data_IF_369905761011
#
_entry.id   IF_369905761011
#
_cell.length_a   1.000
_cell.length_b   1.000
_cell.length_c   1.000
_cell.angle_alpha   90.00
_cell.angle_beta   90.00
_cell.angle_gamma   90.00
#
_symmetry.space_group_name_H-M   'P 1'
#
loop_
_entity.id
_entity.type
_entity.pdbx_description
1 polymer ?
#
# COMPACT_ATOMS: atom_id res chain seq x y z
N UNK A 1 3.92 0.84 8.27
CA UNK A 1 3.82 2.17 8.81
C UNK A 1 5.34 2.79 8.77
N UNK A 2 5.47 4.14 8.48
CA UNK A 2 6.50 4.74 7.49
C UNK A 2 6.53 6.33 7.95
N UNK A 3 7.33 6.71 8.97
CA UNK A 3 7.38 7.83 9.42
C UNK A 3 7.68 8.90 8.11
N UNK A 4 6.89 9.96 7.58
CA UNK A 4 7.29 10.28 7.01
C UNK A 4 7.58 12.12 6.95
N UNK A 5 8.52 12.82 6.80
CA UNK A 5 8.40 14.52 7.24
C UNK A 5 9.06 15.43 6.19
N UNK A 6 8.13 16.26 5.78
CA UNK A 6 8.48 17.15 4.75
C UNK A 6 9.56 18.43 5.69
N UNK A 7 10.92 18.30 4.65
CA UNK A 7 11.73 18.80 4.70
C UNK A 7 11.14 21.06 4.28
N UNK A 8 10.40 20.89 3.52
CA UNK A 8 10.49 21.86 3.03
C UNK A 8 9.16 22.44 4.40
N UNK A 9 9.84 24.10 3.84
CA UNK A 9 8.98 24.98 5.32
C UNK A 9 7.59 26.04 4.89
N UNK A 10 7.66 25.40 3.96
CA UNK A 10 6.53 26.45 3.16
C UNK A 10 5.07 25.72 2.67
N UNK A 11 5.91 24.58 2.11
CA UNK A 11 4.57 24.01 0.81
C UNK A 11 4.43 22.75 1.98
N UNK A 12 2.49 22.57 1.53
CA UNK A 12 2.09 21.02 2.22
C UNK A 12 2.46 20.09 1.54
N UNK A 13 2.34 18.84 1.63
CA UNK A 13 2.53 17.62 0.58
C UNK A 13 1.51 16.89 0.98
N UNK A 14 0.69 16.89 -0.18
CA UNK A 14 -0.63 15.86 -0.13
C UNK A 14 -0.28 14.27 -0.55
N UNK A 15 -0.51 13.63 0.47
CA UNK A 15 -0.15 11.77 -0.01
C UNK A 15 -1.99 11.60 -0.92
N UNK A 16 -1.28 9.91 -1.14
CA UNK A 16 -2.31 9.63 -2.41
C UNK A 16 -3.21 9.13 -1.31
N UNK A 17 -3.52 8.88 0.38
CA UNK A 17 -4.66 8.94 0.89
C UNK A 17 -5.09 9.67 1.76
N UNK A 18 -4.78 10.52 0.96
CA UNK A 18 -5.30 12.03 1.81
C UNK A 18 -4.99 13.06 2.54
N UNK A 19 -3.46 12.12 3.66
CA UNK A 19 -3.00 12.64 4.76
C UNK A 19 -2.55 13.73 3.95
N UNK A 20 -2.24 15.14 4.82
CA UNK A 20 -1.14 16.42 4.30
C UNK A 20 -0.33 16.27 5.44
N UNK A 21 1.18 16.33 4.72
CA UNK A 21 2.34 16.60 6.11
C UNK A 21 2.90 17.79 5.63
N UNK A 22 3.08 18.47 7.05
CA UNK A 22 2.84 19.08 7.75
C UNK A 22 4.30 19.74 6.83
N UNK A 23 4.10 21.37 6.38
CA UNK A 23 5.41 22.01 6.15
C UNK A 23 6.56 21.83 7.32
N UNK A 24 7.64 21.22 7.15
CA UNK A 24 8.96 20.79 8.08
C UNK A 24 8.06 20.01 9.32
N UNK A 25 7.19 19.72 9.22
CA UNK A 25 6.32 18.62 10.55
C UNK A 25 6.29 17.04 9.51
N UNK A 26 6.30 15.87 10.63
CA UNK A 26 6.27 14.48 10.21
C UNK A 26 4.96 14.03 10.68
N UNK A 27 4.68 12.98 9.53
CA UNK A 27 3.38 12.39 9.96
C UNK A 27 3.87 10.87 10.16
N UNK A 28 3.13 9.86 10.91
CA UNK A 28 3.17 8.50 10.61
C UNK A 28 2.31 7.84 9.52
N UNK A 29 2.35 7.28 8.63
CA UNK A 29 1.67 6.63 7.38
C UNK A 29 1.48 5.11 7.46
N UNK A 30 0.73 4.95 7.51
CA UNK A 30 0.53 3.35 7.46
C UNK A 30 0.43 2.43 6.21
N UNK A 31 0.55 3.14 5.08
CA UNK A 31 -0.11 2.51 3.67
C UNK A 31 1.48 3.38 2.90
N UNK A 32 2.39 3.57 3.07
CA UNK A 32 3.05 4.13 2.98
C UNK A 32 3.99 3.09 1.65
N UNK A 33 4.34 2.09 1.62
CA UNK A 33 4.83 1.11 0.95
C UNK A 33 3.73 1.17 -0.15
N UNK A 34 2.96 1.15 -0.47
CA UNK A 34 1.20 0.66 -1.41
C UNK A 34 1.77 2.04 -2.06
N UNK A 35 2.28 3.20 -2.01
CA UNK A 35 2.27 3.77 -2.78
C UNK A 35 3.89 5.18 -3.08
N UNK A 36 4.47 4.78 -2.15
CA UNK A 36 5.56 5.20 -2.12
C UNK A 36 6.73 5.14 -3.21
N UNK A 37 6.29 4.11 -4.72
CA UNK A 37 6.75 3.80 -5.85
C UNK A 37 6.49 4.78 -6.82
N UNK A 38 5.29 5.17 -6.48
CA UNK A 38 4.89 6.80 -7.50
C UNK A 38 6.07 7.81 -7.64
N UNK A 39 5.80 8.37 -9.13
CA UNK A 39 7.03 8.80 -9.89
C UNK A 39 7.31 9.92 -9.12
N UNK A 40 5.64 10.86 -8.34
CA UNK A 40 5.88 11.69 -7.19
C UNK A 40 6.38 12.26 -6.53
N UNK A 41 6.39 11.05 -5.56
CA UNK A 41 6.77 10.61 -4.03
C UNK A 41 7.97 10.20 -4.36
N UNK A 42 8.53 8.99 -4.97
CA UNK A 42 9.88 8.76 -5.34
C UNK A 42 10.74 9.82 -5.71
N UNK A 43 10.68 10.98 -6.62
CA UNK A 43 11.10 12.40 -7.24
C UNK A 43 10.81 12.54 -5.89
N UNK A 44 10.57 13.11 -5.03
CA UNK A 44 10.27 13.50 -2.91
C UNK A 44 11.30 13.40 -2.51
N UNK A 45 11.42 11.63 -2.82
CA UNK A 45 12.23 11.28 -1.46
C UNK A 45 13.86 11.67 -2.51
N UNK A 46 13.59 10.76 -3.38
CA UNK A 46 15.15 11.31 -4.19
C UNK A 46 15.58 12.91 -4.04
N UNK A 47 14.82 13.79 -4.15
CA UNK A 47 14.95 15.14 -3.88
C UNK A 47 15.12 15.58 -2.39
N UNK A 48 15.29 14.44 -1.43
CA UNK A 48 15.32 14.94 -0.05
C UNK A 48 14.33 16.08 0.35
N UNK A 49 12.59 16.03 -0.82
CA UNK A 49 12.08 17.20 -0.08
C UNK A 49 10.91 16.37 1.11
N UNK A 50 11.20 14.63 0.63
CA UNK A 50 10.56 14.08 1.68
C UNK A 50 11.53 13.37 2.30
N UNK A 51 11.59 13.41 3.44
CA UNK A 51 12.36 12.05 4.33
C UNK A 51 11.62 10.87 5.41
N UNK A 52 11.86 9.54 4.98
CA UNK A 52 10.67 8.31 5.29
C UNK A 52 11.71 7.76 6.19
N UNK A 53 11.54 7.38 7.10
CA UNK A 53 11.71 6.80 8.56
C UNK A 53 11.13 5.44 8.53
N UNK A 54 11.18 4.19 8.14
CA UNK A 54 10.78 3.26 8.67
C UNK A 54 9.84 2.74 7.14
N UNK A 55 9.98 3.47 6.38
CA UNK A 55 9.29 3.23 4.78
C UNK A 55 9.86 2.41 3.70
N UNK A 56 11.31 2.30 3.74
CA UNK A 56 11.58 1.46 2.74
C UNK A 56 11.09 0.16 2.87
N UNK A 57 10.37 0.16 1.51
CA UNK A 57 10.44 -1.36 1.42
C UNK A 57 10.95 -2.44 1.89
N UNK A 58 11.37 -2.67 2.95
CA UNK A 58 11.84 -4.01 3.75
C UNK A 58 12.04 -4.99 2.59
N UNK A 59 13.38 -4.87 1.99
CA UNK A 59 13.30 -6.00 0.46
C UNK A 59 13.27 -7.19 1.21
N UNK A 60 11.76 -7.30 1.25
CA UNK A 60 11.29 -8.77 1.42
C UNK A 60 11.79 -10.04 0.62
N UNK A 61 12.95 -10.82 1.45
CA UNK A 61 13.44 -11.91 0.78
C UNK A 61 12.47 -12.86 0.18
N UNK A 62 13.11 -13.22 -0.91
CA UNK A 62 12.23 -14.14 -1.86
C UNK A 62 11.39 -14.87 -1.48
N UNK A 63 11.88 -15.38 -0.34
CA UNK A 63 11.50 -16.82 0.46
C UNK A 63 9.80 -15.83 0.94
N UNK A 64 10.27 -14.99 1.59
CA UNK A 64 9.34 -14.06 2.27
C UNK A 64 7.59 -13.35 1.73
N UNK A 65 8.28 -13.25 -0.20
CA UNK A 65 7.43 -13.34 -1.06
C UNK A 65 6.61 -14.40 -1.01
N UNK A 66 7.41 -15.29 -1.67
CA UNK A 66 6.83 -16.91 -1.40
C UNK A 66 5.88 -17.17 -0.26
N UNK A 67 6.18 -16.88 1.00
CA UNK A 67 5.18 -17.04 1.96
C UNK A 67 4.09 -15.96 2.22
N UNK A 68 4.18 -14.90 1.75
CA UNK A 68 3.17 -14.03 1.82
C UNK A 68 1.80 -14.72 0.52
N UNK A 69 2.84 -15.00 -0.49
CA UNK A 69 1.61 -15.42 -1.63
C UNK A 69 1.27 -16.77 -1.30
N UNK A 70 1.89 -17.54 -0.73
CA UNK A 70 1.01 -19.22 -0.53
C UNK A 70 0.19 -18.45 0.63
N UNK A 71 0.37 -17.72 1.57
CA UNK A 71 -0.46 -17.57 2.51
C UNK A 71 -2.20 -16.73 1.73
N UNK A 72 -1.70 -15.79 1.06
CA UNK A 72 -3.01 -15.60 -0.24
C UNK A 72 -3.23 -16.62 -1.06
N UNK A 73 -2.43 -17.84 -0.93
CA UNK A 73 -3.06 -19.23 -1.77
C UNK A 73 -2.52 -18.94 -3.32
N UNK A 74 -1.46 -18.03 -3.55
CA UNK A 74 -1.21 -17.98 -5.00
C UNK A 74 0.17 -18.94 -5.41
N UNK A 75 0.24 -19.74 -6.04
CA UNK A 75 1.28 -20.45 -6.39
C UNK A 75 2.02 -19.54 -7.44
N UNK A 76 3.37 -18.72 -7.29
CA UNK A 76 3.89 -18.51 -7.47
C UNK A 76 5.32 -19.46 -8.22
N UNK A 77 5.65 -19.23 -8.97
CA UNK A 77 6.97 -20.19 -9.75
C UNK A 77 8.40 -19.78 -9.09
N UNK A 78 9.49 -21.02 -8.82
CA UNK A 78 10.85 -20.70 -8.24
C UNK A 78 11.84 -19.67 -8.88
N UNK A 79 11.43 -19.49 -10.62
CA UNK A 79 12.24 -18.85 -11.07
C UNK A 79 11.72 -17.61 -11.90
N UNK A 80 10.26 -16.92 -10.57
CA UNK A 80 9.99 -15.70 -10.86
C UNK A 80 11.09 -14.75 -10.04
N UNK A 81 11.19 -13.65 -11.25
CA UNK A 81 12.03 -12.43 -10.25
C UNK A 81 11.00 -12.01 -9.46
N UNK A 82 12.10 -11.26 -8.38
CA UNK A 82 11.61 -10.29 -6.91
C UNK A 82 10.62 -9.60 -7.45
N UNK A 83 10.50 -8.37 -8.76
CA UNK A 83 9.73 -7.83 -9.20
C UNK A 83 8.08 -8.51 -9.44
N UNK A 84 8.65 -9.49 -10.02
CA UNK A 84 7.21 -10.44 -11.02
C UNK A 84 6.93 -10.47 -10.00
N UNK A 85 7.31 -11.22 -8.38
CA UNK A 85 6.88 -12.08 -7.36
C UNK A 85 5.80 -10.46 -6.53
N UNK A 86 6.51 -9.41 -6.67
CA UNK A 86 5.93 -8.13 -5.80
C UNK A 86 4.79 -7.82 -6.71
N UNK A 87 5.03 -8.01 -7.72
CA UNK A 87 4.31 -7.42 -9.14
C UNK A 87 2.46 -8.33 -8.70
N UNK A 88 2.96 -10.11 -8.47
CA UNK A 88 2.01 -10.92 -8.77
C UNK A 88 1.07 -10.79 -6.82
N UNK A 89 1.92 -10.36 -6.46
CA UNK A 89 1.30 -10.49 -4.71
C UNK A 89 0.54 -8.56 -5.04
N UNK A 90 0.85 -8.30 -5.40
CA UNK A 90 -0.25 -6.59 -5.30
C UNK A 90 -1.50 -6.86 -6.31
N UNK A 91 -1.21 -7.64 -7.77
CA UNK A 91 -2.09 -7.81 -8.57
C UNK A 91 -3.33 -8.91 -7.74
N UNK A 92 -2.93 -9.61 -7.51
CA UNK A 92 -4.03 -10.71 -6.65
C UNK A 92 -4.45 -10.18 -5.34
N UNK A 93 -3.96 -8.95 -4.11
CA UNK A 93 -4.71 -8.22 -3.27
C UNK A 93 -5.12 -7.55 -4.23
N UNK A 94 -5.58 -6.87 -4.77
CA UNK A 94 -6.22 -5.99 -5.47
C UNK A 94 -7.45 -7.09 -6.20
N UNK A 95 -6.77 -8.06 -6.75
CA UNK A 95 -7.95 -8.60 -7.29
C UNK A 95 -9.31 -9.00 -5.75
N UNK A 96 -8.10 -9.25 -4.93
CA UNK A 96 -8.93 -9.80 -3.54
C UNK A 96 -10.49 -8.86 -3.22
N UNK A 97 -9.21 -7.42 -3.02
CA UNK A 97 -10.30 -5.77 -2.94
C UNK A 97 -11.42 -5.66 -3.83
N UNK A 98 -10.94 -5.99 -5.34
CA UNK A 98 -12.02 -5.99 -6.36
C UNK A 98 -13.24 -6.99 -6.41
N UNK A 99 -12.68 -8.24 -5.72
CA UNK A 99 -14.05 -9.32 -5.62
C UNK A 99 -14.52 -9.08 -4.07
N UNK A 100 -14.23 -8.35 -3.33
CA UNK A 100 -14.39 -8.13 -1.85
C UNK A 100 -15.61 -6.61 -2.21
N UNK A 101 -15.33 -5.84 -3.12
CA UNK A 101 -15.69 -4.79 -3.61
C UNK A 101 -17.16 -5.11 -3.58
N UNK A 102 -17.07 -5.88 -5.08
CA UNK A 102 -18.02 -6.56 -5.93
C UNK A 102 -19.22 -7.09 -5.06
N UNK A 103 -18.58 -7.83 -3.94
CA UNK A 103 -19.43 -8.42 -3.28
C UNK A 103 -20.29 -7.80 -2.09
N UNK A 104 -19.64 -6.42 -1.90
CA UNK A 104 -20.18 -5.63 -0.98
C UNK A 104 -21.42 -4.67 -1.80
N UNK A 105 -21.04 -4.05 -2.83
CA UNK A 105 -21.54 -3.57 -3.78
C UNK A 105 -22.98 -4.63 -4.21
N UNK A 106 -22.67 -5.77 -4.58
CA UNK A 106 -23.97 -6.30 -4.68
C UNK A 106 -24.78 -6.56 -3.28
N UNK A 107 -24.41 -6.39 -2.51
CA UNK A 107 -25.41 -6.17 -0.88
C UNK A 107 -25.43 -4.73 -0.76
N UNK A 108 -25.61 -3.79 -1.51
CA UNK A 108 -25.81 -2.32 -1.51
C UNK A 108 -24.75 -1.47 -0.73
N UNK A 109 -23.49 -2.00 -0.23
CA UNK A 109 -22.62 -1.29 0.32
C UNK A 109 -21.48 -0.84 -0.39
N UNK A 110 -21.50 0.53 -0.59
CA UNK A 110 -20.75 1.10 -1.80
C UNK A 110 -19.60 1.24 -0.69
N UNK A 111 -17.85 1.26 -0.85
CA UNK A 111 -17.00 0.78 0.33
C UNK A 111 -15.73 1.60 -0.47
N UNK A 112 -15.62 3.03 -0.24
CA UNK A 112 -14.66 3.72 -0.85
C UNK A 112 -13.32 3.44 -0.80
N UNK A 113 -12.64 3.79 -2.09
CA UNK A 113 -11.09 3.30 -2.66
C UNK A 113 -9.92 3.45 -1.63
N UNK A 114 -10.20 3.56 -0.49
CA UNK A 114 -9.63 4.14 0.61
C UNK A 114 -9.62 3.24 1.72
N UNK A 115 -10.40 1.91 1.41
CA UNK A 115 -10.49 0.85 2.24
C UNK A 115 -8.95 -0.24 1.98
N UNK A 116 -8.77 -0.42 3.35
CA UNK A 116 -7.89 -1.70 3.27
C UNK A 116 -8.16 -3.22 3.47
N UNK A 117 -7.43 -4.00 2.62
CA UNK A 117 -8.06 -5.58 2.19
C UNK A 117 -8.52 -5.69 3.85
N UNK A 118 -8.25 -6.07 4.61
CA UNK A 118 -8.76 -6.27 6.19
C UNK A 118 -10.01 -5.32 6.25
N UNK A 119 -10.47 -4.44 6.39
CA UNK A 119 -11.69 -4.09 6.80
C UNK A 119 -12.62 -4.10 5.61
N UNK A 120 -12.39 -4.21 4.27
CA UNK A 120 -13.31 -4.78 3.07
C UNK A 120 -13.71 -6.10 3.64
N UNK A 121 -12.80 -7.30 3.79
CA UNK A 121 -13.30 -8.54 4.70
C UNK A 121 -14.34 -8.52 5.59
N UNK A 122 -13.78 -7.80 6.85
CA UNK A 122 -14.33 -7.49 8.05
C UNK A 122 -15.92 -6.86 7.79
N UNK A 123 -15.63 -6.25 6.97
CA UNK A 123 -17.23 -5.77 6.42
C UNK A 123 -18.38 -6.80 5.42
N UNK A 124 -17.82 -7.45 4.30
CA UNK A 124 -17.79 -8.60 4.16
C UNK A 124 -18.74 -9.73 4.81
N UNK A 125 -17.72 -10.15 5.91
CA UNK A 125 -18.49 -10.97 6.81
C UNK A 125 -19.17 -10.38 8.11
N UNK A 126 -19.27 -9.49 7.67
CA UNK A 126 -20.62 -8.44 9.02
C UNK A 126 -21.91 -8.38 7.91
N UNK A 127 -21.60 -8.75 6.78
CA UNK A 127 -22.87 -8.74 6.34
C UNK A 127 -23.02 -10.08 5.37
N UNK A 128 -23.08 -11.48 5.83
CA UNK A 128 -23.80 -12.86 5.65
C UNK A 128 -24.51 -13.37 4.03
#
# INVERSE_FOLDING_TARGET
MAKVSNTHSKTPIGLPDGSVVPPGGTIDVPQWVDYSNRQNLAFYVETGVLVVEGGEPVELSKEELFAKMKALGIEAGKNSSLKSLRERLAEAEEKAKADIIAKLTEKGVDVGNDVTLEELEAELAKHP
#
